data_IF_602364730988
#
_entry.id   IF_602364730988
#
_cell.length_a   1.000
_cell.length_b   1.000
_cell.length_c   1.000
_cell.angle_alpha   90.00
_cell.angle_beta   90.00
_cell.angle_gamma   90.00
#
_symmetry.space_group_name_H-M   'P 1'
#
loop_
_entity.id
_entity.type
_entity.pdbx_description
1 polymer ?
#
# COMPACT_ATOMS: atom_id res chain seq x y z
N UNK A 1 21.83 -37.17 -33.58
CA UNK A 1 22.91 -37.19 -32.70
C UNK A 1 23.17 -35.93 -32.17
N UNK A 2 23.23 -35.95 -30.91
CA UNK A 2 22.52 -36.43 -29.50
C UNK A 2 21.96 -36.03 -28.52
N UNK A 3 21.66 -36.16 -27.68
CA UNK A 3 21.32 -37.37 -26.95
C UNK A 3 20.18 -36.85 -25.86
N UNK A 4 19.35 -38.20 -25.38
CA UNK A 4 18.12 -37.77 -24.73
C UNK A 4 18.68 -38.47 -23.49
N UNK A 5 18.59 -37.21 -22.28
CA UNK A 5 18.35 -37.90 -20.83
C UNK A 5 17.68 -37.23 -19.78
N UNK A 6 16.07 -38.39 -19.98
CA UNK A 6 15.70 -39.11 -18.80
C UNK A 6 15.39 -38.50 -17.46
N UNK A 7 14.19 -38.45 -17.06
CA UNK A 7 13.64 -38.23 -16.67
C UNK A 7 14.30 -38.38 -15.05
N UNK A 8 13.47 -37.65 -13.90
CA UNK A 8 13.47 -37.72 -12.36
C UNK A 8 12.12 -37.75 -11.61
N UNK A 9 11.18 -38.43 -11.12
CA UNK A 9 10.36 -38.47 -10.79
C UNK A 9 9.72 -37.89 -9.74
N UNK A 10 8.06 -37.88 -9.68
CA UNK A 10 7.44 -37.66 -8.69
C UNK A 10 6.97 -35.87 -8.44
N UNK A 11 5.62 -35.11 -7.73
CA UNK A 11 4.65 -36.37 -7.99
C UNK A 11 3.46 -34.91 -8.32
N UNK A 12 2.45 -36.13 -8.88
CA UNK A 12 0.78 -35.77 -8.63
C UNK A 12 0.55 -34.66 -7.59
N UNK A 13 0.69 -33.81 -7.68
CA UNK A 13 -0.83 -33.13 -6.95
C UNK A 13 -1.97 -32.59 -7.97
N UNK A 14 -2.53 -33.27 -8.07
CA UNK A 14 -3.93 -32.68 -8.64
C UNK A 14 -4.47 -31.88 -7.46
N UNK A 15 -4.58 -30.71 -7.47
CA UNK A 15 -5.51 -29.82 -6.45
C UNK A 15 -6.69 -28.64 -7.90
N UNK A 16 -6.84 -29.75 -8.65
CA UNK A 16 -8.67 -28.76 -8.82
C UNK A 16 -9.06 -28.23 -7.86
N UNK A 17 -8.37 -26.90 -7.08
CA UNK A 17 -9.38 -26.33 -6.11
C UNK A 17 -9.82 -24.95 -6.88
N UNK A 18 -10.26 -25.18 -7.54
CA UNK A 18 -11.13 -23.18 -7.46
C UNK A 18 -11.82 -22.39 -6.05
N UNK A 19 -10.99 -22.50 -5.86
CA UNK A 19 -11.70 -21.42 -4.85
C UNK A 19 -10.36 -19.64 -4.74
N UNK A 20 -11.22 -19.23 -5.88
CA UNK A 20 -11.34 -17.56 -5.69
C UNK A 20 -12.50 -17.49 -4.95
N UNK A 21 -12.19 -17.58 -3.81
CA UNK A 21 -12.35 -16.32 -2.55
C UNK A 21 -12.11 -15.53 -3.10
N UNK A 22 -12.66 -14.75 -3.39
CA UNK A 22 -12.78 -13.03 -3.46
C UNK A 22 -12.54 -12.79 -1.88
N UNK A 23 -11.23 -12.59 -1.44
CA UNK A 23 -10.71 -12.18 -0.32
C UNK A 23 -10.71 -10.99 0.38
N UNK A 24 -11.88 -10.40 0.69
CA UNK A 24 -11.86 -9.10 0.62
C UNK A 24 -10.53 -8.63 1.36
N UNK A 25 -9.78 -7.75 0.22
CA UNK A 25 -8.38 -6.79 0.64
C UNK A 25 -8.87 -5.99 2.00
N UNK A 26 -7.79 -6.69 2.76
CA UNK A 26 -7.96 -5.47 4.46
C UNK A 26 -7.44 -4.47 4.23
N UNK A 27 -8.00 -3.62 5.22
CA UNK A 27 -7.92 -2.14 4.37
C UNK A 27 -6.25 -1.80 4.84
N UNK A 28 -5.51 -2.48 5.19
CA UNK A 28 -3.30 -2.32 5.34
C UNK A 28 -3.29 -3.01 3.70
N UNK A 29 -3.77 -3.68 3.28
CA UNK A 29 -3.83 -4.53 1.89
C UNK A 29 -4.18 -2.74 0.55
N UNK A 30 -5.26 -2.69 0.88
CA UNK A 30 -5.73 -1.13 0.26
C UNK A 30 -5.21 -0.43 0.61
N UNK A 31 -4.85 0.21 1.81
CA UNK A 31 -4.19 1.27 1.91
C UNK A 31 -2.30 1.48 1.44
N UNK A 32 -1.96 -0.12 1.36
CA UNK A 32 -0.67 -0.28 0.69
C UNK A 32 -0.76 0.06 -1.17
N UNK A 33 -1.64 -0.53 -1.73
CA UNK A 33 -2.81 -0.67 -2.96
C UNK A 33 -2.40 1.14 -3.38
N UNK A 34 -3.54 1.84 -2.73
CA UNK A 34 -3.25 3.50 -2.54
C UNK A 34 -2.05 3.91 -2.49
N UNK A 35 -1.02 3.72 -1.44
CA UNK A 35 -0.19 4.44 -1.41
C UNK A 35 0.64 4.31 -3.07
N UNK A 36 1.01 2.88 -3.56
CA UNK A 36 1.62 2.42 -4.64
C UNK A 36 1.03 3.66 -6.03
N UNK A 37 -0.19 3.73 -5.46
CA UNK A 37 -1.31 4.70 -6.20
C UNK A 37 -0.87 5.72 -6.62
N UNK A 38 -0.64 5.91 -5.21
CA UNK A 38 -0.43 7.76 -4.89
C UNK A 38 1.25 8.47 -5.55
N UNK A 39 1.95 7.09 -5.01
CA UNK A 39 3.09 7.65 -5.45
C UNK A 39 3.82 7.87 -6.90
N UNK A 40 3.42 8.56 -7.72
CA UNK A 40 3.23 9.10 -9.07
C UNK A 40 4.48 9.42 -9.56
N UNK A 41 5.77 9.33 -8.84
CA UNK A 41 7.29 10.09 -9.29
C UNK A 41 8.35 8.45 -9.19
N UNK A 42 7.33 7.86 -8.59
CA UNK A 42 7.58 6.31 -7.99
C UNK A 42 9.06 6.17 -7.12
N UNK A 43 9.15 7.22 -6.07
CA UNK A 43 10.42 7.78 -5.18
C UNK A 43 10.55 6.85 -4.04
N UNK A 44 9.28 5.82 -3.76
CA UNK A 44 9.18 5.40 -2.69
C UNK A 44 8.74 5.89 -1.48
N UNK A 45 8.09 7.02 -1.80
CA UNK A 45 8.06 8.86 -0.55
C UNK A 45 6.90 9.00 -1.48
N UNK A 46 6.20 9.88 0.01
CA UNK A 46 5.01 11.00 -0.51
C UNK A 46 4.91 12.50 -0.43
N UNK A 47 5.13 13.13 -1.69
CA UNK A 47 5.30 14.36 -1.75
C UNK A 47 4.01 15.12 -1.13
N UNK A 48 3.64 16.15 -0.73
CA UNK A 48 2.24 16.80 -0.42
C UNK A 48 1.42 16.73 -1.27
N UNK A 49 1.66 16.83 -2.78
CA UNK A 49 0.13 16.36 -3.55
C UNK A 49 -0.09 15.02 -3.45
N UNK A 50 1.24 13.96 -3.41
CA UNK A 50 0.51 12.93 -3.94
C UNK A 50 0.08 11.99 -2.01
N UNK A 51 0.42 13.07 -1.39
CA UNK A 51 -0.29 12.90 0.45
C UNK A 51 -1.44 13.19 0.42
N UNK A 52 -2.06 13.90 -0.51
CA UNK A 52 -3.32 14.43 -0.98
C UNK A 52 -4.17 13.64 -1.82
N UNK A 53 -3.61 12.79 -2.52
CA UNK A 53 -3.98 11.69 -3.37
C UNK A 53 -4.64 10.48 -2.31
N UNK A 54 -3.24 10.31 -1.91
CA UNK A 54 -3.30 9.30 -0.73
C UNK A 54 -4.61 8.86 0.19
N UNK A 55 -4.61 10.52 0.99
CA UNK A 55 -5.43 10.64 1.53
C UNK A 55 -6.77 10.43 0.95
N UNK A 56 -7.40 11.12 -0.39
CA UNK A 56 -8.21 11.14 -1.09
C UNK A 56 -8.74 9.34 -1.40
N UNK A 57 -8.16 8.63 -1.60
CA UNK A 57 -7.99 7.37 -1.89
C UNK A 57 -9.00 6.41 -0.70
N UNK A 58 -7.67 6.98 0.47
CA UNK A 58 -7.77 6.11 1.61
C UNK A 58 -9.31 6.52 2.40
N UNK A 59 -10.16 7.59 1.88
CA UNK A 59 -11.24 8.26 2.41
C UNK A 59 -12.18 7.62 1.94
N UNK A 60 -11.96 7.19 0.46
CA UNK A 60 -13.02 6.54 -0.73
C UNK A 60 -12.90 5.18 -0.10
N UNK A 61 -11.79 4.24 0.30
CA UNK A 61 -11.87 2.95 1.04
C UNK A 61 -12.29 2.76 2.48
N UNK A 62 -12.35 3.94 2.95
CA UNK A 62 -13.31 4.11 4.49
C UNK A 62 -11.86 3.81 5.61
N UNK A 63 -10.66 4.17 5.17
CA UNK A 63 -9.27 3.68 5.86
C UNK A 63 -8.82 4.51 6.80
N UNK A 64 -9.45 3.99 7.65
CA UNK A 64 -8.60 5.46 9.02
C UNK A 64 -9.35 6.47 9.52
N UNK A 65 -8.31 7.53 9.51
CA UNK A 65 -9.01 9.39 9.65
C UNK A 65 -8.85 9.91 8.60
N UNK A 66 -8.63 8.75 7.38
CA UNK A 66 -8.31 9.88 5.72
C UNK A 66 -9.75 10.12 5.65
N UNK A 67 -11.19 10.39 5.77
CA UNK A 67 -11.95 10.73 5.52
C UNK A 67 -12.58 12.03 6.86
N UNK A 68 -11.62 11.85 7.69
CA UNK A 68 -11.71 13.45 8.45
C UNK A 68 -11.06 14.00 7.91
N UNK A 69 -9.75 13.54 7.20
CA UNK A 69 -8.63 14.98 7.24
C UNK A 69 -9.08 15.41 5.66
N UNK A 70 -9.94 14.44 5.13
CA UNK A 70 -10.48 15.15 3.51
C UNK A 70 -11.77 16.08 4.05
N UNK A 71 -12.51 15.80 4.83
CA UNK A 71 -14.19 16.46 5.25
C UNK A 71 -13.58 18.17 6.03
N UNK A 72 -12.44 17.94 6.92
CA UNK A 72 -12.38 19.14 7.73
C UNK A 72 -11.11 19.80 6.95
N UNK A 73 -10.76 19.21 5.64
CA UNK A 73 -9.68 20.05 4.75
C UNK A 73 -8.29 20.09 5.55
N UNK A 74 -7.63 19.17 6.41
CA UNK A 74 -6.38 18.89 6.91
C UNK A 74 -5.23 18.66 6.58
N UNK A 75 -5.09 18.25 5.49
CA UNK A 75 -4.40 17.75 4.50
C UNK A 75 -3.10 18.14 5.29
N UNK A 76 -2.69 19.58 5.00
CA UNK A 76 -1.30 20.06 5.63
C UNK A 76 -1.20 20.01 7.11
N UNK A 77 -1.99 19.86 8.04
CA UNK A 77 -2.12 19.65 9.52
C UNK A 77 -0.92 17.99 9.38
N UNK A 78 -2.23 17.31 8.90
CA UNK A 78 -1.94 15.62 8.61
C UNK A 78 -0.68 15.71 8.18
N UNK A 79 0.17 16.56 6.89
CA UNK A 79 1.34 16.09 6.59
C UNK A 79 2.55 16.42 6.89
N UNK A 80 2.81 18.02 7.98
CA UNK A 80 3.38 18.23 8.92
C UNK A 80 3.41 17.77 10.23
N UNK A 81 2.29 16.62 10.10
CA UNK A 81 1.93 15.92 11.74
C UNK A 81 2.95 14.61 11.19
N UNK A 82 3.22 14.06 10.14
CA UNK A 82 3.92 12.74 9.72
C UNK A 82 5.92 13.05 9.28
N UNK A 83 5.92 14.05 8.64
CA UNK A 83 6.94 15.16 8.25
C UNK A 83 7.81 15.44 9.35
N UNK A 84 8.37 14.30 9.49
CA UNK A 84 8.93 14.48 11.13
C UNK A 84 10.90 15.18 10.74
N UNK A 85 11.02 14.87 9.94
CA UNK A 85 12.52 15.55 9.79
C UNK A 85 12.23 17.02 8.64
N UNK A 86 10.61 17.28 8.16
CA UNK A 86 10.71 18.67 8.13
C UNK A 86 11.76 18.42 6.09
N UNK A 87 11.42 17.23 6.05
CA UNK A 87 12.16 17.12 4.22
C UNK A 87 11.07 17.91 3.16
N UNK A 88 9.98 17.31 3.59
CA UNK A 88 9.06 18.19 2.53
C UNK A 88 8.51 16.61 2.15
N UNK A 89 8.73 15.38 1.82
CA UNK A 89 7.96 13.96 1.87
C UNK A 89 7.83 13.44 2.90
N UNK A 90 6.97 12.48 2.57
CA UNK A 90 6.50 11.40 3.76
C UNK A 90 6.76 10.29 3.63
N UNK A 91 8.07 9.56 4.13
CA UNK A 91 8.32 8.23 4.53
C UNK A 91 8.19 7.28 4.64
N UNK A 92 8.20 5.74 3.86
CA UNK A 92 7.96 4.91 4.55
C UNK A 92 7.77 4.97 6.00
N UNK A 93 9.26 4.79 6.68
CA UNK A 93 9.79 5.32 7.92
C UNK A 93 9.11 5.87 8.76
N UNK A 94 8.62 7.09 8.43
CA UNK A 94 7.49 8.10 8.90
C UNK A 94 5.94 7.25 9.56
N UNK A 95 5.54 7.13 7.61
CA UNK A 95 4.32 5.89 8.19
C UNK A 95 4.52 5.18 8.96
N UNK A 96 5.32 4.33 9.23
CA UNK A 96 5.59 3.13 10.28
C UNK A 96 5.48 3.80 11.61
N UNK A 97 6.44 4.86 12.01
CA UNK A 97 6.69 6.21 12.81
C UNK A 97 4.67 5.85 13.62
N UNK A 98 4.07 6.50 12.43
CA UNK A 98 3.20 7.34 13.09
C UNK A 98 2.44 6.47 13.53
N UNK A 99 2.39 5.16 12.86
CA UNK A 99 1.54 3.86 13.23
C UNK A 99 1.61 3.66 14.82
N UNK A 100 3.36 3.83 14.54
CA UNK A 100 3.14 2.53 16.45
C UNK A 100 3.49 3.89 17.53
N UNK A 101 2.65 4.89 16.86
CA UNK A 101 2.21 6.35 18.40
C UNK A 101 1.07 6.12 18.24
N UNK A 102 0.15 4.87 18.28
CA UNK A 102 -1.36 4.84 18.66
C UNK A 102 -1.52 3.60 19.32
#
# INVERSE_FOLDING_TARGET
MNLVLKALAAAAVMVAGTSSFAMAETPRQKAQANYLASDANGDGALSFAEFKSFIDLNAQDGIGQSGLIKRTNRYAMAFERLDADRNGIISPAELQAAANQR
#
